data_IF_551585467702
#
_entry.id   IF_551585467702
#
_cell.length_a   1.000
_cell.length_b   1.000
_cell.length_c   1.000
_cell.angle_alpha   90.00
_cell.angle_beta   90.00
_cell.angle_gamma   90.00
#
_symmetry.space_group_name_H-M   'P 1'
#
loop_
_entity.id
_entity.type
_entity.pdbx_description
1 polymer ?
#
# COMPACT_ATOMS: atom_id res chain seq x y z
N UNK A 1 17.71 3.09 9.08
CA UNK A 1 16.68 3.08 7.99
C UNK A 1 16.83 2.92 6.28
N UNK A 2 17.28 4.22 5.57
CA UNK A 2 17.26 4.13 4.44
C UNK A 2 17.47 2.78 3.83
N UNK A 3 18.94 2.20 4.01
CA UNK A 3 19.29 0.97 3.21
C UNK A 3 18.15 -0.06 3.33
N UNK A 4 17.82 -0.23 4.84
CA UNK A 4 17.05 -1.00 5.23
C UNK A 4 15.58 -1.54 3.79
N UNK A 5 14.99 0.31 4.20
CA UNK A 5 14.07 0.40 3.17
C UNK A 5 14.32 0.21 1.33
N UNK A 6 15.42 0.60 1.37
CA UNK A 6 15.93 0.44 -0.17
C UNK A 6 16.00 -1.55 -0.23
N UNK A 7 16.66 -2.09 0.80
CA UNK A 7 16.35 -3.72 0.44
C UNK A 7 14.94 -4.25 0.43
N UNK A 8 14.49 -3.60 1.06
CA UNK A 8 12.78 -4.16 1.57
C UNK A 8 11.98 -3.56 -0.27
N UNK A 9 12.33 -2.72 -1.04
CA UNK A 9 11.78 -2.66 -1.82
C UNK A 9 12.46 -2.87 -3.45
N UNK A 10 13.44 -3.25 -3.12
CA UNK A 10 14.59 -4.30 -4.24
C UNK A 10 14.36 -5.92 -3.34
N UNK A 11 13.65 -6.08 -3.08
CA UNK A 11 13.31 -7.61 -2.23
C UNK A 11 14.25 -8.69 -1.67
N UNK A 12 15.10 -7.83 -1.52
CA UNK A 12 16.23 -8.18 -1.28
C UNK A 12 16.50 -8.90 1.18
N UNK A 13 15.34 -7.83 1.50
CA UNK A 13 14.71 -8.15 2.92
C UNK A 13 13.37 -8.41 2.76
N UNK A 14 12.97 -8.63 4.13
CA UNK A 14 11.36 -9.01 3.99
C UNK A 14 10.81 -8.19 5.25
N UNK A 15 9.31 -7.31 4.95
CA UNK A 15 8.09 -7.20 5.86
C UNK A 15 7.38 -8.37 6.67
N UNK A 16 6.32 -8.15 6.74
CA UNK A 16 5.47 -8.63 7.39
C UNK A 16 4.62 -8.82 5.98
N UNK A 17 3.82 -9.40 5.71
CA UNK A 17 3.04 -10.06 4.84
C UNK A 17 3.70 -9.83 3.43
N UNK A 18 5.11 -9.60 3.08
CA UNK A 18 5.46 -8.83 2.01
C UNK A 18 5.55 -9.79 1.11
N UNK A 19 5.74 -11.19 1.29
CA UNK A 19 6.17 -12.15 0.11
C UNK A 19 5.35 -12.08 -1.15
N UNK A 20 4.35 -11.81 -1.21
CA UNK A 20 3.51 -11.93 -2.68
C UNK A 20 3.60 -10.07 -3.06
N UNK A 21 3.78 -9.48 -2.72
CA UNK A 21 3.70 -7.73 -2.74
C UNK A 21 5.10 -7.68 -3.43
N UNK A 22 5.78 -8.16 -2.73
CA UNK A 22 7.51 -8.21 -3.17
C UNK A 22 7.58 -9.08 -4.41
N UNK A 23 6.90 -10.21 -4.49
CA UNK A 23 7.55 -10.99 -6.26
C UNK A 23 6.44 -10.25 -6.69
N UNK A 24 5.05 -9.52 -6.94
CA UNK A 24 4.50 -8.94 -7.68
C UNK A 24 5.64 -7.49 -7.86
N UNK A 25 6.18 -6.86 -7.34
CA UNK A 25 6.87 -5.60 -7.56
C UNK A 25 8.17 -6.36 -8.27
N UNK A 26 9.02 -7.48 -7.96
CA UNK A 26 10.12 -7.86 -8.89
C UNK A 26 9.48 -8.17 -10.10
N UNK A 27 8.58 -8.77 -10.34
CA UNK A 27 7.77 -9.38 -11.46
C UNK A 27 7.57 -7.93 -12.72
N UNK A 28 7.19 -7.19 -12.39
CA UNK A 28 7.06 -5.61 -12.70
C UNK A 28 8.01 -5.24 -13.12
N UNK A 29 9.23 -4.81 -12.06
CA UNK A 29 10.51 -4.70 -12.67
C UNK A 29 11.10 -5.19 -13.84
N UNK A 30 11.14 -6.68 -13.59
CA UNK A 30 11.54 -7.39 -14.11
C UNK A 30 11.28 -7.26 -16.02
N UNK A 31 9.51 -7.30 -15.86
CA UNK A 31 8.90 -7.12 -17.53
C UNK A 31 9.39 -5.64 -18.13
N UNK A 32 9.64 -4.78 -17.01
CA UNK A 32 9.64 -3.15 -17.81
C UNK A 32 10.96 -3.24 -18.62
N UNK A 33 11.88 -4.00 -17.75
CA UNK A 33 13.43 -4.09 -18.45
C UNK A 33 13.42 -4.94 -19.45
N UNK A 34 12.61 -5.75 -20.23
CA UNK A 34 12.89 -7.04 -20.99
C UNK A 34 12.37 -6.32 -22.22
N UNK A 35 11.16 -5.13 -22.23
CA UNK A 35 10.74 -3.81 -23.11
C UNK A 35 11.56 -2.71 -22.62
N UNK A 36 11.99 -2.35 -24.35
CA UNK A 36 12.13 -0.73 -24.55
C UNK A 36 11.07 -0.14 -24.56
N UNK A 37 10.82 0.34 -23.28
CA UNK A 37 9.51 1.07 -22.73
C UNK A 37 10.28 2.60 -22.10
N UNK A 38 10.03 3.24 -23.18
CA UNK A 38 10.44 5.11 -22.68
C UNK A 38 8.59 5.45 -23.78
N UNK A 39 7.90 5.32 -22.37
CA UNK A 39 6.25 6.23 -22.82
C UNK A 39 5.60 6.22 -21.51
N UNK A 40 5.37 7.71 -21.58
CA UNK A 40 4.64 8.12 -20.30
C UNK A 40 3.45 7.89 -20.04
N UNK A 41 2.83 7.97 -18.63
CA UNK A 41 1.89 7.69 -18.01
C UNK A 41 0.65 6.95 -18.24
N UNK A 42 -0.44 6.83 -18.95
CA UNK A 42 -1.71 5.77 -18.76
C UNK A 42 -0.80 4.71 -19.44
N UNK A 43 0.35 4.62 -20.52
CA UNK A 43 0.21 4.02 -21.08
C UNK A 43 1.59 2.60 -20.32
N UNK A 44 2.52 3.23 -18.88
CA UNK A 44 2.39 2.32 -17.70
C UNK A 44 1.75 1.54 -16.86
N UNK A 45 0.91 2.12 -16.64
CA UNK A 45 -0.25 1.24 -16.12
C UNK A 45 -0.92 0.27 -16.75
N UNK A 46 -1.55 0.49 -17.86
CA UNK A 46 -2.08 -0.56 -19.04
C UNK A 46 -1.23 -1.87 -19.30
N UNK A 47 -0.02 -1.15 -19.37
CA UNK A 47 1.26 -1.84 -19.52
C UNK A 47 1.78 -2.90 -17.95
N UNK A 48 1.77 -2.61 -17.15
CA UNK A 48 1.73 -3.31 -15.55
C UNK A 48 0.63 -4.30 -15.47
N UNK A 49 -1.04 -3.74 -15.60
CA UNK A 49 -1.95 -4.44 -15.80
C UNK A 49 -1.64 -5.63 -16.60
N UNK A 50 -1.42 -5.83 -18.10
CA UNK A 50 -0.72 -6.84 -18.58
C UNK A 50 0.14 -7.73 -17.56
N UNK A 51 1.28 -7.53 -16.87
CA UNK A 51 2.20 -7.64 -16.52
C UNK A 51 1.50 -9.03 -15.34
N UNK A 52 0.44 -8.04 -14.55
CA UNK A 52 0.38 -7.90 -13.23
C UNK A 52 -0.70 -9.50 -13.84
N UNK A 53 -1.20 -9.85 -14.62
CA UNK A 53 -2.70 -10.76 -15.17
C UNK A 53 -1.78 -11.65 -15.46
N UNK A 54 -0.26 -11.54 -16.05
CA UNK A 54 0.63 -12.81 -16.33
C UNK A 54 1.14 -13.62 -15.28
N UNK A 55 1.22 -12.69 -13.93
CA UNK A 55 1.71 -12.76 -12.95
C UNK A 55 1.08 -13.74 -12.21
N UNK A 56 -0.08 -13.26 -11.61
CA UNK A 56 -1.26 -13.50 -11.52
C UNK A 56 -2.21 -14.91 -11.82
N UNK A 57 -2.51 -15.11 -13.39
CA UNK A 57 -1.55 -16.20 -13.56
C UNK A 57 -1.07 -17.59 -13.45
N UNK A 58 0.33 -17.27 -13.56
CA UNK A 58 1.41 -18.33 -13.28
C UNK A 58 1.54 -18.41 -11.89
N UNK A 59 1.19 -17.90 -10.72
CA UNK A 59 0.97 -17.72 -9.21
C UNK A 59 -0.02 -18.45 -9.22
N UNK A 60 -1.12 -18.32 -9.70
CA UNK A 60 -2.39 -18.72 -9.58
C UNK A 60 -2.71 -18.13 -7.96
N UNK A 61 -2.76 -16.56 -7.94
CA UNK A 61 -3.53 -15.58 -7.73
C UNK A 61 -4.68 -14.83 -8.28
N UNK A 62 -5.25 -15.55 -9.09
CA UNK A 62 -7.05 -14.99 -9.22
C UNK A 62 -7.86 -15.56 -8.45
N UNK A 63 -8.69 -14.61 -7.87
CA UNK A 63 -9.48 -14.41 -6.94
C UNK A 63 -10.98 -14.58 -7.81
N UNK A 64 -11.72 -15.46 -7.86
CA UNK A 64 -12.64 -15.84 -8.55
C UNK A 64 -14.36 -15.48 -7.78
N UNK A 65 -13.83 -15.88 -6.82
CA UNK A 65 -15.65 -15.89 -5.94
C UNK A 65 -14.89 -15.11 -4.72
N UNK A 66 -15.30 -13.82 -4.36
CA UNK A 66 -15.52 -12.76 -3.60
C UNK A 66 -16.83 -12.89 -3.04
N UNK A 67 -16.76 -13.09 -1.94
CA UNK A 67 -17.91 -12.92 -0.85
C UNK A 67 -18.15 -11.71 -0.33
N UNK A 68 -19.13 -10.75 -0.84
CA UNK A 68 -19.13 -9.70 -1.26
C UNK A 68 -20.05 -9.69 0.16
N UNK A 69 -20.91 -10.35 0.73
CA UNK A 69 -21.95 -10.35 1.89
C UNK A 69 -21.79 -9.28 3.05
N UNK A 70 -20.69 -8.91 3.13
CA UNK A 70 -20.21 -7.84 4.57
C UNK A 70 -19.38 -6.52 3.97
N UNK A 71 -20.22 -5.56 3.24
CA UNK A 71 -19.61 -4.64 2.77
C UNK A 71 -20.14 -3.60 4.39
N UNK A 72 -18.87 -2.80 4.65
CA UNK A 72 -18.39 -2.44 5.57
C UNK A 72 -17.98 -0.52 4.92
N UNK A 73 -17.57 -0.13 4.17
CA UNK A 73 -17.60 1.27 3.72
C UNK A 73 -16.87 1.41 2.02
N UNK A 74 -17.12 2.33 1.14
CA UNK A 74 -16.80 2.54 0.03
C UNK A 74 -16.52 3.93 -0.02
N UNK A 75 -14.95 3.94 -0.13
CA UNK A 75 -14.28 5.27 -1.08
C UNK A 75 -14.50 5.85 -2.42
N UNK A 76 -14.52 6.75 -2.83
CA UNK A 76 -13.71 6.49 -4.35
C UNK A 76 -12.89 5.32 -5.12
N UNK A 77 -12.41 4.82 -3.99
CA UNK A 77 -11.20 3.57 -5.03
C UNK A 77 -11.04 2.49 -3.90
N UNK A 78 -11.42 2.15 -3.34
CA UNK A 78 -11.09 1.28 -2.03
C UNK A 78 -12.72 1.02 -1.58
N UNK A 79 -13.23 -0.84 -1.81
CA UNK A 79 -14.41 -1.29 -1.06
C UNK A 79 -13.92 -2.16 0.10
N UNK A 80 -14.53 -1.71 1.61
CA UNK A 80 -13.75 -2.54 2.78
C UNK A 80 -15.02 -4.01 2.83
N UNK A 81 -14.91 -4.58 2.98
CA UNK A 81 -15.51 -5.76 3.29
C UNK A 81 -15.16 -5.97 4.68
N UNK A 82 -16.15 -7.24 5.29
CA UNK A 82 -15.81 -7.72 7.02
C UNK A 82 -15.87 -8.50 6.45
N UNK A 83 -14.30 -9.70 6.17
CA UNK A 83 -13.79 -11.01 6.14
C UNK A 83 -14.81 -11.71 7.44
N UNK A 84 -14.39 -11.22 8.56
CA UNK A 84 -14.66 -11.52 10.21
C UNK A 84 -14.28 -10.67 11.09
N UNK A 85 -14.77 -11.17 12.27
CA UNK A 85 -14.93 -9.65 13.64
C UNK A 85 -13.24 -9.09 13.55
N UNK A 86 -12.33 -9.90 12.82
CA UNK A 86 -11.06 -9.52 13.21
C UNK A 86 -9.95 -8.80 11.34
N UNK A 87 -10.73 -9.38 10.55
CA UNK A 87 -9.95 -8.65 9.05
C UNK A 87 -11.02 -8.21 8.29
N UNK A 88 -10.40 -6.92 7.70
CA UNK A 88 -11.29 -6.99 6.67
C UNK A 88 -10.34 -7.00 5.27
N UNK A 89 -11.46 -7.32 3.97
CA UNK A 89 -11.20 -7.60 2.81
C UNK A 89 -10.97 -6.33 2.26
N UNK A 90 -10.14 -6.01 1.30
CA UNK A 90 -9.86 -4.65 0.75
C UNK A 90 -9.39 -4.63 -0.87
N UNK A 91 -10.41 -4.00 -1.66
CA UNK A 91 -10.00 -4.61 -3.14
C UNK A 91 -10.15 -2.78 -3.84
N UNK A 92 -8.91 -2.53 -4.53
CA UNK A 92 -8.25 -1.56 -4.98
C UNK A 92 -7.98 -1.28 -6.25
N UNK A 93 -8.43 -0.63 -7.12
CA UNK A 93 -7.84 -0.84 -8.50
C UNK A 93 -6.67 0.37 -8.82
N UNK A 94 -6.01 0.79 -7.79
CA UNK A 94 -4.67 1.54 -7.93
C UNK A 94 -5.18 3.14 -8.44
N UNK A 95 -6.64 3.28 -8.75
CA UNK A 95 -6.73 4.80 -9.13
C UNK A 95 -5.58 5.87 -8.81
N UNK A 96 -5.76 6.31 -7.44
CA UNK A 96 -4.82 7.46 -6.70
C UNK A 96 -3.27 7.27 -6.93
N UNK A 97 -2.81 6.14 -7.34
CA UNK A 97 -1.84 5.78 -7.81
C UNK A 97 -1.14 6.12 -9.39
N UNK A 98 0.22 6.30 -9.25
CA UNK A 98 0.67 7.01 -10.83
C UNK A 98 1.25 5.63 -11.41
N UNK A 99 1.28 4.50 -10.93
CA UNK A 99 1.82 2.77 -11.48
C UNK A 99 1.33 2.06 -10.59
N UNK A 100 1.09 0.65 -10.68
CA UNK A 100 1.05 -0.38 -9.87
C UNK A 100 2.43 -0.57 -9.05
N UNK A 101 3.48 -0.71 -9.24
CA UNK A 101 4.78 -0.48 -8.65
C UNK A 101 4.68 0.55 -7.55
N UNK A 102 4.07 1.82 -8.06
CA UNK A 102 3.96 2.94 -6.54
C UNK A 102 2.85 2.28 -5.72
N UNK A 103 1.81 1.70 -6.01
CA UNK A 103 0.89 0.83 -4.93
C UNK A 103 1.43 -0.53 -4.03
N UNK A 104 2.23 -0.99 -5.09
CA UNK A 104 2.98 -2.08 -4.06
C UNK A 104 3.94 -1.44 -3.39
N UNK A 105 4.54 -0.45 -3.57
CA UNK A 105 5.60 0.15 -2.92
C UNK A 105 5.27 0.90 -1.54
N UNK A 106 3.62 1.10 -1.79
CA UNK A 106 2.68 1.82 -0.58
C UNK A 106 2.63 0.75 0.21
N UNK A 107 1.80 -0.10 -0.35
CA UNK A 107 2.25 -1.76 0.94
C UNK A 107 2.97 -2.17 1.57
N UNK A 108 4.50 -2.07 1.30
CA UNK A 108 5.79 -2.09 1.66
C UNK A 108 5.95 -1.37 2.63
N UNK A 109 5.92 -0.34 2.19
CA UNK A 109 6.38 0.97 3.63
C UNK A 109 5.04 1.00 4.59
N UNK A 110 3.73 0.81 4.46
CA UNK A 110 2.97 0.40 5.70
C UNK A 110 3.40 -0.60 6.02
N UNK A 111 3.38 -1.73 5.33
CA UNK A 111 3.93 -2.41 6.33
C UNK A 111 5.19 -3.15 7.36
N UNK A 112 6.33 -1.89 7.21
CA UNK A 112 7.35 -1.56 7.48
C UNK A 112 7.20 -0.61 8.94
N UNK A 113 6.57 0.42 8.72
CA UNK A 113 6.30 1.75 9.58
C UNK A 113 5.17 1.05 10.45
N UNK A 114 4.38 0.37 9.96
CA UNK A 114 3.40 -0.19 10.43
C UNK A 114 2.40 -1.22 10.45
N UNK A 115 3.66 -1.91 11.10
CA UNK A 115 3.49 -3.56 11.05
C UNK A 115 2.05 -3.84 11.86
N UNK A 116 1.24 -3.50 12.90
CA UNK A 116 -0.20 -3.65 13.78
C UNK A 116 -1.10 -3.54 12.29
N UNK A 117 -0.68 -3.07 11.32
CA UNK A 117 -1.37 -3.04 10.49
C UNK A 117 -1.58 -3.64 9.12
N UNK A 118 -0.27 -3.85 9.12
CA UNK A 118 0.11 -4.72 7.87
C UNK A 118 -0.86 -5.51 6.61
N UNK A 119 -0.68 -4.92 5.38
CA UNK A 119 -1.54 -5.26 4.20
C UNK A 119 -0.86 -6.95 3.96
N UNK A 120 -1.65 -7.88 3.87
CA UNK A 120 -1.53 -8.93 2.60
C UNK A 120 -1.90 -8.66 1.44
N UNK A 121 -0.90 -9.17 0.47
CA UNK A 121 -1.86 -9.23 -1.13
C UNK A 121 -2.05 -10.98 -1.26
N UNK A 122 -3.54 -11.11 -1.07
CA UNK A 122 -4.14 -11.89 -1.18
C UNK A 122 -4.33 -12.82 -2.86
N UNK A 123 -4.47 -11.67 -4.07
CA UNK A 123 -4.08 -12.30 -5.00
C UNK A 123 -5.05 -10.86 -6.21
N UNK A 124 -5.50 -11.04 -6.82
CA UNK A 124 -6.13 -9.96 -8.11
C UNK A 124 -7.50 -10.51 -8.04
N UNK A 125 -8.36 -9.66 -8.92
CA UNK A 125 -9.75 -9.50 -8.69
C UNK A 125 -9.56 -8.61 -10.37
N UNK A 126 -10.69 -9.34 -11.33
CA UNK A 126 -10.69 -8.50 -12.43
C UNK A 126 -12.31 -8.62 -13.01
N UNK A 127 -12.93 -7.63 -13.10
CA UNK A 127 -14.62 -7.61 -13.74
C UNK A 127 -14.27 -6.84 -15.13
N UNK A 128 -15.83 -6.47 -15.73
CA UNK A 128 -15.31 -6.02 -17.22
C UNK A 128 -15.13 -4.77 -17.00
N UNK A 129 -14.66 -4.07 -15.97
CA UNK A 129 -14.07 -2.50 -16.18
C UNK A 129 -12.56 -2.49 -15.95
N UNK A 130 -12.23 -3.07 -14.57
CA UNK A 130 -11.16 -2.94 -14.28
C UNK A 130 -9.95 -4.28 -13.62
N UNK A 131 -9.11 -3.97 -13.45
CA UNK A 131 -8.34 -5.23 -12.50
C UNK A 131 -8.15 -4.16 -11.17
N UNK A 132 -8.22 -5.17 -10.08
CA UNK A 132 -7.67 -4.90 -8.79
C UNK A 132 -7.18 -5.24 -7.94
N UNK A 133 -5.62 -5.19 -7.31
CA UNK A 133 -5.18 -5.94 -6.45
C UNK A 133 -6.53 -5.83 -4.87
N UNK A 134 -6.17 -7.56 -4.40
CA UNK A 134 -7.27 -7.92 -3.46
C UNK A 134 -6.15 -8.25 -2.08
N UNK A 135 -6.37 -7.04 -1.44
CA UNK A 135 -5.34 -7.40 0.17
C UNK A 135 -6.60 -7.49 1.37
N UNK A 136 -6.06 -7.87 2.43
CA UNK A 136 -6.11 -8.32 3.76
C UNK A 136 -5.40 -7.43 4.61
N UNK A 137 -6.08 -6.91 5.67
CA UNK A 137 -6.03 -6.44 6.69
C UNK A 137 -6.63 -6.60 8.08
N UNK A 138 -6.14 -6.25 9.14
CA UNK A 138 -6.84 -6.44 10.06
C UNK A 138 -7.90 -5.32 10.43
N UNK A 139 -9.09 -5.70 11.09
CA UNK A 139 -10.10 -4.97 10.95
C UNK A 139 -10.03 -4.14 12.58
N UNK A 140 -9.58 -2.59 12.15
CA UNK A 140 -9.42 -1.39 13.41
C UNK A 140 -10.75 -0.96 14.09
N UNK A 141 -10.85 -1.15 15.47
CA UNK A 141 -11.91 -0.28 16.14
C UNK A 141 -11.45 0.71 16.65
N UNK A 142 -11.18 2.13 16.43
CA UNK A 142 -11.60 3.16 17.32
C UNK A 142 -12.12 2.81 18.73
N UNK A 143 -11.59 2.97 19.65
CA UNK A 143 -11.90 3.16 21.14
C UNK A 143 -12.28 4.47 21.81
N UNK A 144 -11.51 5.50 21.20
CA UNK A 144 -11.39 6.80 21.60
C UNK A 144 -11.47 7.86 20.33
N UNK A 145 -11.52 9.10 19.91
CA UNK A 145 -11.18 9.89 19.00
C UNK A 145 -9.40 10.46 19.34
N UNK A 146 -8.98 9.86 17.93
CA UNK A 146 -7.80 10.11 17.60
C UNK A 146 -7.63 12.28 17.51
N UNK A 147 -6.54 11.90 18.16
CA UNK A 147 -5.63 13.63 18.65
C UNK A 147 -4.62 13.68 17.65
N UNK A 148 -4.70 14.59 16.81
CA UNK A 148 -4.05 14.46 15.66
C UNK A 148 -2.54 15.34 16.12
N UNK A 149 -2.44 16.04 17.55
CA UNK A 149 -1.66 16.35 18.10
C UNK A 149 -0.75 15.04 18.65
N UNK A 150 -1.39 13.96 18.65
CA UNK A 150 -0.86 12.78 19.54
C UNK A 150 0.43 12.08 18.02
N UNK A 151 -0.74 11.95 16.89
CA UNK A 151 -0.09 11.35 15.92
C UNK A 151 1.20 12.81 15.02
N UNK A 152 1.08 13.56 15.11
CA UNK A 152 2.45 14.43 14.86
C UNK A 152 3.35 14.26 15.56
N UNK A 153 3.35 14.09 17.00
CA UNK A 153 4.35 14.10 18.17
C UNK A 153 4.78 12.51 17.27
N UNK A 154 4.10 11.74 17.58
CA UNK A 154 4.27 9.89 16.67
C UNK A 154 5.43 10.40 15.75
N UNK A 155 5.13 10.90 14.63
CA UNK A 155 5.88 10.91 13.75
C UNK A 155 6.94 11.75 13.22
N UNK A 156 7.22 12.89 14.20
CA UNK A 156 8.45 13.38 14.28
C UNK A 156 9.36 12.49 15.34
N UNK A 157 8.92 12.11 16.40
CA UNK A 157 10.07 11.10 17.07
C UNK A 157 10.10 10.04 15.96
N UNK A 158 9.27 9.35 15.08
CA UNK A 158 9.65 9.11 13.90
C UNK A 158 10.65 9.49 12.64
N UNK A 159 10.91 10.49 12.97
CA UNK A 159 12.10 11.07 11.31
C UNK A 159 11.46 11.97 10.53
N UNK A 160 10.01 11.94 11.17
CA UNK A 160 9.29 12.56 9.97
C UNK A 160 9.26 14.37 9.98
N UNK A 161 9.12 15.42 9.11
CA UNK A 161 8.72 16.50 9.01
C UNK A 161 7.71 16.61 8.92
N UNK A 162 6.54 17.92 9.27
CA UNK A 162 5.16 17.77 8.85
C UNK A 162 5.41 19.25 8.22
N UNK A 163 5.32 18.99 7.13
CA UNK A 163 5.15 19.98 5.92
C UNK A 163 4.23 21.01 5.98
N UNK A 164 3.18 20.39 5.65
CA UNK A 164 1.66 21.71 5.45
C UNK A 164 0.75 20.55 5.79
N UNK A 165 -0.49 21.12 6.21
CA UNK A 165 -1.61 20.25 7.09
C UNK A 165 -1.17 18.84 7.79
N UNK A 166 -1.61 18.05 7.10
CA UNK A 166 -0.67 16.32 7.96
C UNK A 166 -0.51 15.44 7.07
N UNK A 167 0.53 16.51 5.98
CA UNK A 167 1.37 15.45 4.99
C UNK A 167 3.01 15.86 5.73
N UNK A 168 3.59 14.75 5.89
CA UNK A 168 4.49 14.34 6.50
C UNK A 168 6.05 14.27 5.23
N UNK A 169 7.12 14.28 5.66
CA UNK A 169 8.26 14.22 4.44
C UNK A 169 9.34 13.92 5.92
N UNK A 170 10.14 12.98 5.11
CA UNK A 170 11.27 12.17 6.18
C UNK A 170 12.59 12.44 5.19
N UNK A 171 13.32 13.31 5.53
CA UNK A 171 14.40 14.13 4.39
C UNK A 171 15.77 12.99 4.10
N UNK A 172 16.01 12.23 5.27
CA UNK A 172 17.44 12.02 5.62
C UNK A 172 16.98 10.13 4.30
N UNK A 173 16.07 9.72 4.30
CA UNK A 173 15.27 8.92 3.98
C UNK A 173 14.74 9.01 2.22
N UNK A 174 14.24 10.19 2.10
CA UNK A 174 13.61 10.68 0.97
C UNK A 174 12.12 10.13 0.37
N UNK A 175 11.39 10.28 1.32
CA UNK A 175 9.49 9.39 1.87
C UNK A 175 8.73 10.32 1.80
N UNK A 176 7.46 10.41 1.27
CA UNK A 176 6.07 11.18 1.49
C UNK A 176 5.44 10.36 2.15
N UNK A 177 4.60 11.12 3.28
CA UNK A 177 3.80 10.38 3.61
C UNK A 177 2.63 11.26 3.41
N UNK A 178 1.45 10.81 2.89
CA UNK A 178 0.11 11.89 2.99
C UNK A 178 -1.29 11.54 3.51
N UNK A 179 -2.38 12.25 2.80
CA UNK A 179 -3.58 11.90 3.44
C UNK A 179 -3.69 11.20 5.35
N UNK A 180 -2.71 11.74 6.68
CA UNK A 180 -3.19 11.60 7.49
C UNK A 180 -4.27 12.38 8.30
N UNK A 181 -5.65 11.25 8.11
CA UNK A 181 -6.82 12.61 8.64
C UNK A 181 -7.14 11.61 9.76
N UNK A 182 -8.44 11.98 10.79
CA UNK A 182 -8.82 10.89 12.09
C UNK A 182 -9.81 9.71 11.36
N UNK A 183 -9.73 10.06 9.86
CA UNK A 183 -10.46 8.39 9.61
C UNK A 183 -9.64 7.43 9.31
N UNK A 184 -8.24 7.93 8.66
CA UNK A 184 -7.28 6.91 8.09
C UNK A 184 -6.12 7.07 9.25
N UNK A 185 -6.61 7.35 10.37
CA UNK A 185 -5.88 7.46 11.68
C UNK A 185 -6.17 6.72 12.81
N UNK A 186 -6.91 6.22 13.15
CA UNK A 186 -7.42 5.46 14.54
C UNK A 186 -6.63 5.36 15.82
N UNK A 187 -7.30 5.84 16.68
CA UNK A 187 -6.81 5.00 18.56
C UNK A 187 -7.74 3.52 18.94
N UNK A 188 -6.75 2.83 19.30
CA UNK A 188 -7.54 1.60 19.50
C UNK A 188 -6.58 1.07 21.25
N UNK A 189 -7.20 1.24 22.81
CA UNK A 189 -6.89 1.27 23.43
C UNK A 189 -5.83 2.21 24.05
N UNK A 190 -5.46 3.65 23.10
CA UNK A 190 -4.31 4.43 23.39
C UNK A 190 -3.67 4.31 22.17
N UNK A 191 -3.66 3.33 21.35
CA UNK A 191 -2.60 2.82 20.72
C UNK A 191 -2.73 3.22 18.95
N UNK A 192 -2.07 4.58 18.34
CA UNK A 192 -2.28 4.50 16.98
C UNK A 192 -2.04 3.84 15.61
N UNK A 193 -3.14 3.54 15.33
CA UNK A 193 -3.15 2.50 14.09
C UNK A 193 -3.62 3.07 12.88
N UNK A 194 -2.55 3.29 11.70
CA UNK A 194 -2.67 3.51 10.41
C UNK A 194 -2.68 2.89 9.80
N UNK A 195 -4.30 3.05 8.84
CA UNK A 195 -4.97 2.43 7.97
C UNK A 195 -4.59 3.74 6.63
N UNK A 196 -4.80 3.14 5.45
CA UNK A 196 -4.87 3.35 4.17
C UNK A 196 -4.06 4.92 4.19
N UNK A 197 -2.79 4.49 4.27
CA UNK A 197 -1.64 5.37 4.28
C UNK A 197 -1.34 5.43 2.56
N UNK A 198 -0.92 6.71 2.55
CA UNK A 198 -0.36 6.74 1.28
C UNK A 198 1.15 7.75 1.39
N UNK A 199 2.20 6.84 0.94
CA UNK A 199 3.71 6.98 0.81
C UNK A 199 3.79 7.08 -0.75
N UNK A 200 4.93 7.98 -1.05
CA UNK A 200 5.84 8.42 -1.78
C UNK A 200 7.05 8.32 -1.68
N UNK A 201 7.79 7.53 -2.91
CA UNK A 201 9.36 7.80 -2.90
C UNK A 201 9.77 8.39 -3.85
N UNK A 202 11.00 9.54 -3.36
CA UNK A 202 11.32 11.01 -4.07
C UNK A 202 12.47 10.47 -4.06
N UNK A 203 13.21 10.74 -5.63
CA UNK A 203 14.32 10.84 -6.26
C UNK A 203 15.78 10.32 -5.11
N UNK A 204 15.42 11.21 -3.90
CA UNK A 204 16.54 11.13 -3.21
C UNK A 204 16.48 9.72 -2.51
N UNK A 205 15.30 9.03 -1.81
CA UNK A 205 15.12 7.58 -1.63
C UNK A 205 15.76 6.58 -2.68
N UNK A 206 16.40 6.40 -3.57
CA UNK A 206 17.21 5.81 -4.73
C UNK A 206 18.42 6.34 -4.88
N UNK A 207 19.06 7.23 -4.37
CA UNK A 207 20.77 7.76 -3.70
C UNK A 207 21.02 7.01 -3.22
N UNK A 208 22.40 6.97 -2.75
CA UNK A 208 23.27 5.68 -2.20
C UNK A 208 23.19 6.60 -0.66
#
# INVERSE_FOLDING_TARGET
MKHELQNIIAGKSQVKHGANIQAATNYLKNGKRAGTLAEKGINIKKQEEVLIEQFATINTLWITDLEIENFVSSGAEQMVYLKDDRDVLKINDTIYYSSWEDYFNNLLLNNYFFPDTAYELLGFYRNDTALYAVVQQIFVLATEKTELTNVKIFLENSGFINKKNNDYFHPEIGIILEDLHDENVLTQDGILKFIDTVFYLTEDFYKP
#
